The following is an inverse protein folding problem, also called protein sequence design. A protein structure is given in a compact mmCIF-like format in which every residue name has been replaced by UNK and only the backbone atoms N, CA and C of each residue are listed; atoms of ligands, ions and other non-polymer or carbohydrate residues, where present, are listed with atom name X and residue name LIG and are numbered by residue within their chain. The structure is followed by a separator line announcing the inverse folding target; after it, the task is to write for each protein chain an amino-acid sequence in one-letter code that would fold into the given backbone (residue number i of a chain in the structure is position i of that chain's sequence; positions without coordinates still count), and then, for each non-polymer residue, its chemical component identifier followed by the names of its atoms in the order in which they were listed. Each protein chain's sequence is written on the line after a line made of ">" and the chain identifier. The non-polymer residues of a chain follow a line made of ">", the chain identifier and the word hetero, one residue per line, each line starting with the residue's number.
data_IF_259453419167
#
_entry.id   IF_259453419167
#
_cell.length_a   1.000
_cell.length_b   1.000
_cell.length_c   1.000
_cell.angle_alpha   90.00
_cell.angle_beta   90.00
_cell.angle_gamma   90.00
#
_symmetry.space_group_name_H-M   'P 1'
#
loop_
_entity.id
_entity.type
_entity.pdbx_description
1 polymer ?
#
# COMPACT_ATOMS: atom_id res chain seq x y z
N UNK A 1 15.29 15.64 10.14
CA UNK A 1 15.67 15.19 9.47
C UNK A 1 16.30 13.57 10.13
N UNK A 2 17.49 13.87 10.86
CA UNK A 2 18.34 12.91 11.12
C UNK A 2 17.35 11.42 12.35
N UNK A 3 16.14 13.23 13.13
CA UNK A 3 15.26 11.96 14.03
C UNK A 3 13.93 10.84 13.77
N UNK A 4 13.91 11.39 12.12
CA UNK A 4 12.43 10.74 11.24
C UNK A 4 13.52 9.66 11.09
N UNK A 5 14.97 9.51 10.56
CA UNK A 5 15.43 8.94 9.72
C UNK A 5 16.06 7.11 10.84
N UNK A 6 16.52 8.08 12.14
CA UNK A 6 16.42 6.36 13.08
C UNK A 6 15.13 6.14 13.81
N UNK A 7 13.99 7.18 13.80
CA UNK A 7 12.82 6.47 13.83
C UNK A 7 12.83 5.54 13.18
N UNK A 8 12.84 5.82 11.60
CA UNK A 8 11.90 4.88 11.11
C UNK A 8 13.13 3.86 10.86
N UNK A 9 14.67 3.24 11.24
CA UNK A 9 15.47 2.78 10.82
C UNK A 9 14.86 1.47 12.10
N UNK A 10 14.60 2.29 13.06
CA UNK A 10 14.28 1.09 14.34
C UNK A 10 12.96 0.71 14.28
N UNK A 11 12.09 1.36 13.65
CA UNK A 11 10.59 0.77 13.14
C UNK A 11 9.53 -0.10 12.31
N UNK A 12 10.84 -0.24 11.12
CA UNK A 12 10.61 -1.27 10.22
C UNK A 12 10.31 -2.40 10.15
N UNK A 13 8.93 -2.85 9.92
CA UNK A 13 7.86 -3.78 10.33
C UNK A 13 7.96 -4.44 8.76
N UNK A 14 8.06 -5.74 8.65
CA UNK A 14 7.60 -6.41 7.20
C UNK A 14 6.93 -7.39 7.74
N UNK A 15 5.97 -7.95 6.88
CA UNK A 15 5.09 -8.84 6.54
C UNK A 15 6.40 -9.79 6.13
N UNK A 16 5.85 -11.27 7.06
CA UNK A 16 6.64 -12.76 7.20
C UNK A 16 6.90 -12.46 5.61
N UNK A 17 8.25 -13.09 5.11
CA UNK A 17 8.72 -13.45 3.93
C UNK A 17 9.63 -11.99 3.37
N UNK A 18 8.85 -10.74 3.09
CA UNK A 18 8.76 -9.49 2.46
C UNK A 18 10.56 -9.46 1.96
N UNK A 19 11.65 -10.00 2.90
CA UNK A 19 12.83 -9.74 2.53
C UNK A 19 13.12 -10.87 1.08
N UNK A 20 12.78 -11.66 1.25
CA UNK A 20 12.74 -12.86 0.48
C UNK A 20 12.17 -12.76 -0.74
N UNK A 21 10.99 -12.46 -0.93
CA UNK A 21 10.15 -11.50 -1.88
C UNK A 21 10.58 -11.23 -2.90
N UNK A 22 10.76 -9.68 -2.00
CA UNK A 22 11.80 -8.17 -3.10
C UNK A 22 12.90 -8.86 -3.22
N UNK A 23 13.67 -9.68 -2.68
CA UNK A 23 14.64 -10.33 -3.58
C UNK A 23 14.68 -11.01 -4.06
N UNK A 24 13.73 -12.16 -4.83
CA UNK A 24 12.94 -12.90 -5.52
C UNK A 24 12.58 -12.10 -6.68
N UNK A 25 11.59 -11.80 -6.43
CA UNK A 25 11.21 -10.67 -7.92
C UNK A 25 12.03 -10.07 -8.57
N UNK A 26 12.89 -9.05 -7.94
CA UNK A 26 14.53 -8.53 -8.28
C UNK A 26 15.15 -9.23 -9.25
N UNK A 27 15.37 -10.30 -8.78
CA UNK A 27 16.15 -11.30 -9.85
C UNK A 27 15.17 -11.66 -10.76
N UNK A 28 14.20 -11.85 -10.89
CA UNK A 28 13.06 -12.34 -12.45
C UNK A 28 12.74 -11.01 -12.87
N UNK A 29 12.09 -9.49 -12.58
CA UNK A 29 11.47 -8.59 -13.20
C UNK A 29 12.06 -6.99 -12.56
N UNK A 30 12.36 -6.13 -13.76
CA UNK A 30 12.54 -4.33 -12.96
C UNK A 30 11.49 -4.87 -12.10
N UNK A 31 12.54 -4.09 -10.55
CA UNK A 31 11.36 -4.17 -9.59
C UNK A 31 11.16 -2.57 -9.28
N UNK A 32 10.24 -1.96 -8.49
CA UNK A 32 9.67 -1.18 -8.26
C UNK A 32 9.06 -0.75 -6.83
N UNK A 33 9.32 0.01 -5.85
CA UNK A 33 8.34 0.19 -4.88
C UNK A 33 7.92 1.77 -4.70
N UNK A 34 6.22 1.95 -5.09
CA UNK A 34 5.97 3.40 -4.74
C UNK A 34 4.84 3.27 -3.71
N UNK A 35 5.34 4.58 -3.35
CA UNK A 35 4.84 4.54 -1.23
C UNK A 35 4.28 5.67 -1.25
N UNK A 36 3.51 6.04 -0.24
CA UNK A 36 3.29 7.53 0.41
C UNK A 36 3.89 7.83 1.41
N UNK A 37 4.64 6.92 1.99
CA UNK A 37 5.71 7.42 2.90
C UNK A 37 6.98 7.90 2.60
N UNK A 38 7.70 9.23 3.53
CA UNK A 38 8.45 9.25 3.31
C UNK A 38 9.99 8.99 3.21
N UNK A 39 10.61 9.64 1.78
CA UNK A 39 11.99 8.84 1.99
C UNK A 39 12.88 8.36 2.76
N UNK A 40 12.83 9.07 3.84
CA UNK A 40 13.20 9.17 4.96
C UNK A 40 12.95 7.06 5.63
N UNK A 41 11.73 6.72 5.58
CA UNK A 41 11.23 5.46 5.55
C UNK A 41 11.65 5.11 4.40
N UNK A 42 11.48 4.90 3.70
CA UNK A 42 11.57 4.05 2.58
C UNK A 42 13.27 3.89 2.11
N UNK A 43 14.10 4.94 2.51
CA UNK A 43 15.26 4.59 2.37
C UNK A 43 15.94 3.68 3.77
N UNK A 44 15.41 3.42 5.13
CA UNK A 44 15.52 2.66 5.77
C UNK A 44 14.76 1.61 5.49
N UNK A 45 13.76 1.15 4.63
CA UNK A 45 12.69 -0.37 4.07
C UNK A 45 14.25 -0.52 2.93
N UNK A 46 14.80 0.41 2.39
CA UNK A 46 15.83 0.04 1.17
C UNK A 46 16.82 -0.78 1.68
N UNK A 47 17.34 -0.03 2.55
CA UNK A 47 18.80 -0.80 3.45
C UNK A 47 18.28 -1.78 4.38
N UNK A 48 17.41 -2.25 4.85
CA UNK A 48 16.95 -3.42 5.16
C UNK A 48 16.23 -4.78 4.76
N UNK A 49 16.34 -4.44 2.97
CA UNK A 49 15.60 -5.17 2.20
C UNK A 49 16.83 -5.24 1.04
N UNK A 50 17.79 -4.58 0.82
CA UNK A 50 18.43 -4.33 0.24
C UNK A 50 18.21 -4.16 -1.42
N UNK A 51 16.85 -3.28 -1.21
CA UNK A 51 16.06 -3.06 -1.83
C UNK A 51 16.92 -1.42 -2.63
N UNK A 52 17.19 -1.51 -4.41
CA UNK A 52 17.41 -0.09 -5.22
C UNK A 52 16.62 0.80 -4.70
N UNK A 53 17.42 1.92 -3.68
CA UNK A 53 16.34 3.18 -3.68
C UNK A 53 16.27 3.96 -4.99
N UNK A 54 16.91 3.97 -5.66
CA UNK A 54 16.84 4.40 -7.15
C UNK A 54 15.58 3.80 -8.03
N UNK A 55 15.35 2.51 -7.61
CA UNK A 55 13.78 2.08 -7.98
C UNK A 55 12.52 2.55 -7.04
N UNK A 56 12.49 3.46 -6.28
CA UNK A 56 11.43 4.13 -5.69
C UNK A 56 10.74 5.33 -5.77
N UNK A 57 9.21 5.45 -5.76
CA UNK A 57 8.97 6.43 -5.92
C UNK A 57 8.27 6.59 -4.10
N UNK A 58 8.97 7.41 -3.86
CA UNK A 58 8.10 8.11 -2.39
C UNK A 58 8.08 9.75 -2.34
N UNK A 59 7.51 10.27 -1.07
CA UNK A 59 7.34 11.83 -0.51
C UNK A 59 8.52 12.22 -0.06
N UNK A 60 8.99 13.51 -0.99
CA UNK A 60 9.99 13.76 -0.52
C UNK A 60 9.79 15.08 0.56
N UNK A 61 10.31 14.67 1.75
CA UNK A 61 10.46 15.53 2.71
C UNK A 61 11.70 16.02 3.23
N UNK A 62 12.25 17.48 3.22
CA UNK A 62 13.22 18.06 4.24
C UNK A 62 12.35 19.10 5.35
N UNK A 63 12.25 18.22 6.38
CA UNK A 63 11.94 18.74 8.02
C UNK A 63 12.45 19.88 8.06
N UNK A 64 14.09 19.77 7.93
CA UNK A 64 15.42 20.79 8.64
C UNK A 64 14.78 22.04 7.87
N UNK A 65 14.65 22.17 6.31
CA UNK A 65 14.30 23.46 5.97
C UNK A 65 13.12 24.31 6.40
N UNK A 66 12.49 24.12 7.71
CA UNK A 66 11.47 25.17 7.93
C UNK A 66 11.95 25.15 9.27
N UNK A 67 11.60 26.68 9.77
CA UNK A 67 12.47 27.16 10.63
C UNK A 67 11.31 27.54 11.71
N UNK A 68 10.65 26.43 13.01
CA UNK A 68 9.86 26.87 13.80
C UNK A 68 10.41 27.35 14.83
N UNK A 69 9.46 28.67 14.98
CA UNK A 69 9.99 29.10 16.49
C UNK A 69 9.35 28.34 17.46
N UNK A 70 9.42 29.53 18.93
CA UNK A 70 8.94 28.90 20.28
C UNK A 70 7.56 28.88 20.35
N UNK A 71 7.02 29.96 19.81
CA UNK A 71 5.60 30.34 19.97
C UNK A 71 4.86 29.65 19.09
N UNK A 72 4.76 29.40 17.68
CA UNK A 72 4.63 28.88 17.24
C UNK A 72 4.51 27.32 17.44
N UNK A 73 5.52 26.56 17.59
CA UNK A 73 5.86 25.30 18.23
C UNK A 73 5.04 25.16 19.69
N UNK A 74 4.19 25.90 20.18
CA UNK A 74 3.66 26.17 21.45
C UNK A 74 1.92 25.92 20.99
N UNK A 75 1.87 27.02 19.68
CA UNK A 75 0.41 26.43 19.31
C UNK A 75 -0.21 25.67 18.43
N UNK A 76 1.10 24.84 17.86
CA UNK A 76 1.15 23.70 16.71
C UNK A 76 0.84 22.37 17.92
N UNK A 77 1.35 22.63 18.99
CA UNK A 77 1.74 21.41 20.20
C UNK A 77 -0.33 21.77 20.70
N UNK A 78 -0.37 22.95 20.86
CA UNK A 78 -2.63 23.34 21.33
C UNK A 78 -2.99 22.44 20.00
N UNK A 79 -2.62 23.12 19.24
CA UNK A 79 -3.39 22.20 17.96
C UNK A 79 -3.89 20.77 18.15
N UNK A 80 -2.42 20.03 17.54
CA UNK A 80 -2.58 18.81 18.36
C UNK A 80 -3.29 17.73 19.07
N UNK A 81 -3.36 18.76 20.13
CA UNK A 81 -4.35 18.69 21.40
C UNK A 81 -5.55 18.40 21.30
N UNK A 82 -5.81 19.77 20.08
CA UNK A 82 -7.70 20.09 19.93
C UNK A 82 -7.74 18.70 18.77
N UNK A 83 -6.75 18.59 17.99
CA UNK A 83 -7.40 17.73 16.99
C UNK A 83 -7.51 16.39 17.42
N UNK A 84 -6.88 15.88 18.60
CA UNK A 84 -6.90 14.91 19.62
C UNK A 84 -8.13 14.19 20.06
N UNK A 85 -8.77 15.66 20.20
CA UNK A 85 -9.89 16.08 21.15
C UNK A 85 -11.31 15.88 20.34
N UNK A 86 -11.38 16.18 19.02
CA UNK A 86 -12.10 16.06 18.24
C UNK A 86 -12.51 15.11 18.11
N UNK A 87 -14.33 14.43 17.73
CA UNK A 87 -15.10 13.31 17.38
C UNK A 87 -14.29 12.22 16.53
N UNK A 88 -14.64 11.31 16.32
CA UNK A 88 -13.83 10.91 15.06
C UNK A 88 -15.18 11.11 13.82
N UNK A 89 -14.50 11.23 12.74
CA UNK A 89 -15.83 11.39 11.67
C UNK A 89 -15.98 10.20 10.84
N UNK A 90 -17.40 9.79 11.11
CA UNK A 90 -17.86 8.42 10.49
C UNK A 90 -18.37 9.12 9.25
N UNK A 91 -18.08 8.25 8.31
CA UNK A 91 -18.64 8.51 6.71
C UNK A 91 -19.95 7.58 7.12
N UNK A 92 -20.91 8.33 6.18
CA UNK A 92 -22.13 7.55 5.78
C UNK A 92 -21.78 6.58 4.48
N UNK A 93 -22.46 5.45 4.44
CA UNK A 93 -22.46 4.53 3.30
C UNK A 93 -23.10 5.69 2.23
N UNK A 94 -22.24 5.45 1.05
CA UNK A 94 -22.81 5.87 -0.45
C UNK A 94 -22.85 7.41 -0.47
N UNK A 95 -21.78 8.07 0.84
CA UNK A 95 -22.39 9.99 0.67
C UNK A 95 -21.40 10.42 -0.54
N UNK A 96 -21.66 11.30 -1.60
CA UNK A 96 -20.92 12.06 -2.24
C UNK A 96 -20.23 13.25 -2.09
N UNK A 97 -20.93 13.76 -0.94
CA UNK A 97 -20.80 15.40 0.01
C UNK A 97 -20.30 15.26 1.53
N UNK A 98 -19.85 15.99 1.74
CA UNK A 98 -19.86 16.48 3.58
C UNK A 98 -21.03 16.69 4.14
N UNK A 99 -21.81 17.54 3.03
CA UNK A 99 -23.27 17.58 3.64
C UNK A 99 -24.57 16.61 4.32
N UNK A 100 -24.05 15.19 3.70
CA UNK A 100 -24.10 14.45 3.84
C UNK A 100 -24.27 13.74 5.42
N UNK A 101 -23.00 13.90 5.77
CA UNK A 101 -22.37 13.62 7.40
C UNK A 101 -23.35 14.78 8.25
N UNK A 102 -22.94 13.60 9.57
CA UNK A 102 -23.77 14.37 10.82
C UNK A 102 -23.58 15.36 11.27
N UNK A 103 -24.46 16.38 11.44
CA UNK A 103 -23.79 18.12 12.03
C UNK A 103 -22.98 18.22 12.96
N UNK A 104 -22.15 17.03 13.86
CA UNK A 104 -21.18 16.78 14.44
C UNK A 104 -20.12 16.59 13.55
N UNK A 105 -20.16 15.82 12.65
CA UNK A 105 -19.03 15.36 11.64
C UNK A 105 -18.86 16.76 10.63
N UNK A 106 -19.69 17.23 10.12
CA UNK A 106 -19.45 18.18 9.63
C UNK A 106 -19.27 19.39 10.40
N UNK A 107 -19.53 19.86 11.28
CA UNK A 107 -18.66 20.72 12.61
C UNK A 107 -17.23 20.00 12.62
N UNK A 108 -17.21 19.30 12.45
CA UNK A 108 -15.30 18.19 12.59
C UNK A 108 -14.92 18.49 11.73
N UNK A 109 -14.97 18.36 10.27
CA UNK A 109 -14.56 18.60 9.07
C UNK A 109 -14.17 19.97 8.71
N UNK A 110 -15.47 21.30 9.30
CA UNK A 110 -15.33 22.48 9.12
C UNK A 110 -13.94 22.91 10.16
N UNK A 111 -13.97 22.47 11.12
CA UNK A 111 -12.74 23.10 12.43
C UNK A 111 -11.64 22.54 11.97
N UNK A 112 -11.21 21.26 11.19
CA UNK A 112 -10.26 20.70 10.97
C UNK A 112 -9.52 21.50 9.32
N UNK A 113 -10.65 21.98 8.73
CA UNK A 113 -10.08 22.89 7.53
C UNK A 113 -10.09 23.89 8.05
N UNK A 114 -10.13 24.96 9.26
CA UNK A 114 -9.78 26.13 9.82
C UNK A 114 -8.75 25.58 10.03
N UNK A 115 -8.34 24.88 10.78
CA UNK A 115 -7.07 24.67 11.46
C UNK A 115 -5.98 24.52 9.99
N UNK A 116 -6.15 23.32 9.50
CA UNK A 116 -5.13 23.21 8.41
C UNK A 116 -5.01 24.34 6.95
N UNK A 117 -5.69 25.32 7.16
CA UNK A 117 -6.26 26.34 5.39
C UNK A 117 -6.26 27.64 5.55
N UNK A 118 -6.54 27.88 7.43
CA UNK A 118 -6.62 29.48 7.78
C UNK A 118 -5.46 29.46 8.79
N UNK A 119 -5.35 28.83 9.97
CA UNK A 119 -4.38 28.80 10.87
C UNK A 119 -3.01 28.39 10.41
N UNK A 120 -2.97 27.07 9.80
CA UNK A 120 -1.37 26.40 9.82
C UNK A 120 -0.96 27.13 8.20
N UNK A 121 -1.44 27.22 7.69
CA UNK A 121 -1.19 28.04 6.19
C UNK A 121 -0.75 29.31 6.86
N UNK A 122 -0.95 30.05 7.56
CA UNK A 122 -0.38 31.50 7.72
C UNK A 122 0.83 31.03 8.26
N UNK A 123 0.89 30.12 9.18
CA UNK A 123 2.14 29.98 9.87
C UNK A 123 3.77 29.52 9.09
N UNK A 124 4.28 29.28 9.20
CA UNK A 124 6.16 28.77 8.91
C UNK A 124 6.13 27.60 8.42
N UNK A 125 5.36 26.41 9.65
CA UNK A 125 5.15 25.28 9.70
C UNK A 125 4.10 24.92 8.35
N UNK A 126 2.92 25.83 8.00
CA UNK A 126 2.33 25.88 7.23
C UNK A 126 2.94 25.71 5.67
N UNK A 127 4.01 26.24 4.90
CA UNK A 127 4.71 25.97 3.72
C UNK A 127 5.04 24.63 3.75
N UNK A 128 5.17 23.35 4.59
CA UNK A 128 5.02 22.02 4.33
C UNK A 128 3.61 21.53 3.56
N UNK A 129 2.92 22.47 3.93
CA UNK A 129 1.44 21.49 3.13
C UNK A 129 1.33 22.21 1.96
N UNK A 130 2.23 23.03 1.21
CA UNK A 130 1.84 23.56 0.01
C UNK A 130 3.12 23.29 -0.70
N UNK A 131 4.61 23.36 -0.10
CA UNK A 131 6.11 22.65 -0.80
C UNK A 131 5.91 21.34 -1.16
N UNK A 132 5.38 20.07 -0.06
CA UNK A 132 5.75 19.19 0.09
C UNK A 132 4.55 18.27 -0.70
N UNK A 133 4.62 17.70 -2.00
CA UNK A 133 3.73 16.89 -2.45
C UNK A 133 3.91 15.40 -2.51
N UNK A 134 2.81 14.67 -1.63
CA UNK A 134 2.48 13.62 -1.05
C UNK A 134 2.45 12.70 -2.05
N UNK A 135 2.80 11.73 -2.32
CA UNK A 135 2.49 10.29 -3.54
C UNK A 135 1.32 9.91 -2.93
N UNK A 136 0.55 10.73 -3.46
CA UNK A 136 -1.35 9.77 -3.19
C UNK A 136 -1.76 9.29 -4.15
N UNK A 137 -2.48 8.80 -4.36
CA UNK A 137 -3.22 7.38 -5.23
C UNK A 137 -2.54 8.05 -6.82
N UNK A 138 -3.58 9.35 -7.20
CA UNK A 138 -2.96 10.06 -8.66
C UNK A 138 -1.52 9.51 -8.97
N UNK A 139 -0.74 10.20 -8.16
CA UNK A 139 0.89 10.09 -8.12
C UNK A 139 1.40 8.89 -7.98
N UNK A 140 0.50 7.82 -7.46
CA UNK A 140 1.36 6.21 -7.88
C UNK A 140 0.63 5.90 -8.93
N UNK A 141 -0.16 5.85 -9.76
CA UNK A 141 -0.72 5.63 -10.76
C UNK A 141 0.53 6.37 -12.07
N UNK A 142 0.26 7.53 -11.86
CA UNK A 142 1.47 8.19 -12.02
C UNK A 142 2.87 7.84 -12.79
N UNK A 143 3.45 7.26 -11.36
CA UNK A 143 4.69 6.57 -10.75
C UNK A 143 4.84 5.17 -11.61
N UNK A 144 3.56 3.96 -11.80
CA UNK A 144 3.22 3.42 -12.70
C UNK A 144 3.31 3.73 -14.13
N UNK A 145 2.76 4.97 -14.50
CA UNK A 145 3.31 5.03 -16.09
C UNK A 145 4.19 5.86 -16.51
N UNK A 146 4.89 6.31 -15.60
CA UNK A 146 6.42 6.75 -15.78
C UNK A 146 7.89 5.58 -15.65
N UNK A 147 7.36 4.39 -14.81
CA UNK A 147 8.08 2.93 -15.04
C UNK A 147 7.75 2.54 -16.45
N UNK A 148 6.58 2.56 -17.07
CA UNK A 148 6.42 1.74 -17.95
C UNK A 148 7.10 2.54 -19.12
N UNK A 149 7.51 4.06 -19.31
CA UNK A 149 7.73 4.41 -20.23
C UNK A 149 9.21 5.00 -20.27
N UNK A 150 10.01 4.65 -18.86
CA UNK A 150 11.31 4.05 -18.44
C UNK A 150 11.90 2.82 -19.06
N UNK A 151 10.75 2.03 -19.01
CA UNK A 151 11.33 0.41 -19.36
C UNK A 151 11.15 0.56 -20.94
N UNK A 152 10.49 0.96 -21.38
CA UNK A 152 9.79 1.07 -22.80
C UNK A 152 8.83 -0.38 -22.66
N UNK A 153 8.19 -0.38 -22.13
CA UNK A 153 7.41 -1.52 -21.82
C UNK A 153 5.98 -0.93 -22.34
N UNK A 154 4.97 -1.76 -21.89
CA UNK A 154 3.68 -1.88 -22.23
C UNK A 154 2.77 -2.37 -20.80
N UNK A 155 1.58 -1.72 -20.49
CA UNK A 155 0.86 -1.52 -19.16
C UNK A 155 0.25 -2.78 -18.99
N UNK A 156 0.27 -4.30 -19.99
CA UNK A 156 -0.09 -5.43 -19.94
C UNK A 156 1.00 -6.40 -19.98
N UNK A 157 2.05 -5.81 -19.68
CA UNK A 157 3.47 -6.60 -18.88
C UNK A 157 3.35 -5.81 -17.65
N UNK A 158 2.76 -5.41 -17.02
CA UNK A 158 2.72 -5.01 -15.71
C UNK A 158 2.04 -6.05 -14.36
N UNK A 159 2.69 -5.80 -13.39
CA UNK A 159 1.92 -6.36 -12.19
C UNK A 159 1.82 -5.36 -11.27
N UNK A 160 0.87 -4.84 -10.72
CA UNK A 160 1.00 -4.23 -9.49
C UNK A 160 0.20 -4.71 -8.23
N UNK A 161 0.77 -5.00 -6.96
CA UNK A 161 0.50 -5.02 -5.67
C UNK A 161 0.24 -3.71 -5.04
N UNK A 162 -1.23 -4.19 -4.40
CA UNK A 162 -1.33 -2.82 -3.31
C UNK A 162 -2.04 -3.48 -2.56
N UNK A 163 -2.94 -2.47 -1.39
CA UNK A 163 -3.55 -2.99 0.23
C UNK A 163 -4.67 -1.97 0.53
N UNK A 164 -4.55 -0.78 -0.29
CA UNK A 164 -5.21 0.63 0.28
C UNK A 164 -6.52 1.45 -0.68
N UNK A 165 -6.77 2.15 -0.09
CA UNK A 165 -7.57 3.51 -1.17
C UNK A 165 -6.30 4.10 -2.12
N UNK A 166 -5.13 4.65 -1.70
CA UNK A 166 -4.10 5.34 -2.55
C UNK A 166 -3.18 4.21 -3.22
N UNK A 167 -3.61 2.57 -3.80
CA UNK A 167 -3.50 2.66 -4.69
C UNK A 167 -4.56 1.84 -5.35
N UNK A 168 -5.64 2.56 -5.17
CA UNK A 168 -7.07 1.93 -6.15
C UNK A 168 -6.90 2.05 -7.67
N UNK A 169 -6.08 3.72 -7.77
CA UNK A 169 -6.03 4.22 -9.03
C UNK A 169 -4.79 3.65 -9.60
N UNK A 170 -3.84 3.14 -9.48
CA UNK A 170 -2.65 2.32 -9.41
C UNK A 170 -3.74 0.81 -9.98
N UNK A 171 -4.20 0.30 -9.28
CA UNK A 171 -4.72 -1.03 -9.48
C UNK A 171 -5.34 -1.09 -10.70
N UNK A 172 -6.38 0.07 -11.03
CA UNK A 172 -7.22 0.30 -12.15
C UNK A 172 -6.83 0.02 -13.33
N UNK A 173 -5.62 1.07 -12.82
CA UNK A 173 -4.98 1.59 -14.45
C UNK A 173 -4.75 0.01 -15.01
N UNK A 174 -4.04 -0.41 -14.38
CA UNK A 174 -2.87 -2.02 -14.58
C UNK A 174 -4.50 -3.21 -15.33
N UNK A 175 -5.45 -3.04 -14.06
CA UNK A 175 -6.18 -3.74 -14.53
C UNK A 175 -6.65 -3.42 -16.15
N UNK A 176 -7.23 -2.57 -16.39
CA UNK A 176 -7.92 -2.30 -17.14
C UNK A 176 -6.86 -1.82 -18.33
N UNK A 177 -5.46 -2.29 -18.70
CA UNK A 177 -4.65 -2.41 -19.34
C UNK A 177 -4.33 -3.60 -19.77
N UNK A 178 -4.73 -4.43 -18.86
CA UNK A 178 -4.82 -5.84 -19.29
C UNK A 178 -3.52 -6.27 -18.56
N UNK A 179 -2.68 -5.70 -17.59
CA UNK A 179 -2.00 -6.34 -16.72
C UNK A 179 -2.30 -6.68 -15.75
N UNK A 180 -1.77 -7.32 -14.39
CA UNK A 180 -2.18 -7.93 -13.55
C UNK A 180 -2.37 -7.11 -12.40
N UNK A 181 -3.44 -6.47 -11.76
CA UNK A 181 -3.82 -5.91 -10.25
C UNK A 181 -4.15 -7.16 -9.29
N UNK A 182 -3.53 -6.40 -8.15
CA UNK A 182 -3.54 -7.93 -7.17
C UNK A 182 -3.52 -6.76 -5.61
N UNK A 183 -4.65 -7.11 -5.24
CA UNK A 183 -4.60 -6.70 -3.41
C UNK A 183 -4.36 -7.69 -2.32
N UNK A 184 -2.95 -7.49 -1.71
CA UNK A 184 -2.78 -8.32 -1.05
C UNK A 184 -2.80 -7.72 0.25
N UNK A 185 -3.93 -8.69 1.40
CA UNK A 185 -4.75 -8.14 2.30
C UNK A 185 -4.94 -6.99 2.87
N UNK A 186 -6.11 -6.56 1.43
CA UNK A 186 -6.35 -5.33 1.13
C UNK A 186 -7.27 -4.87 1.70
N UNK A 187 -8.09 -3.02 1.74
CA UNK A 187 -9.13 -2.84 2.08
C UNK A 187 -10.54 -2.93 1.05
N UNK A 188 -11.41 -2.42 0.99
CA UNK A 188 -12.63 -2.60 0.38
C UNK A 188 -11.88 -1.76 -1.64
N UNK A 189 -11.29 -0.29 -1.16
CA UNK A 189 -11.05 0.06 -2.58
C UNK A 189 -9.65 -0.83 -3.04
N UNK A 190 -8.47 -1.54 -2.47
CA UNK A 190 -7.85 -2.43 -3.33
C UNK A 190 -8.89 -3.46 -4.04
N UNK A 191 -9.28 -4.63 -3.04
CA UNK A 191 -10.06 -5.65 -3.24
C UNK A 191 -10.66 -5.28 -4.62
N UNK A 192 -11.49 -3.92 -4.60
CA UNK A 192 -12.45 -4.39 -5.45
C UNK A 192 -11.88 -3.95 -7.10
N UNK A 193 -10.68 -3.13 -7.14
CA UNK A 193 -9.75 -2.58 -8.33
C UNK A 193 -8.97 -3.50 -8.58
N UNK A 194 -9.10 -4.86 -7.92
CA UNK A 194 -7.88 -5.96 -8.33
C UNK A 194 -8.49 -6.77 -9.23
N UNK A 195 -7.61 -7.24 -10.00
CA UNK A 195 -7.76 -8.48 -10.43
C UNK A 195 -7.95 -9.69 -9.36
N UNK A 196 -7.35 -10.19 -8.42
CA UNK A 196 -6.95 -11.24 -7.84
C UNK A 196 -6.76 -10.52 -6.10
N UNK A 197 -7.97 -11.24 -5.53
CA UNK A 197 -7.50 -10.92 -4.01
C UNK A 197 -6.46 -12.35 -3.39
N UNK A 198 -5.91 -11.24 -2.09
CA UNK A 198 -4.70 -12.70 -1.44
C UNK A 198 -4.92 -11.65 -0.38
N UNK A 199 -5.29 -13.11 0.64
CA UNK A 199 -5.44 -13.44 1.95
C UNK A 199 -4.25 -13.73 2.18
N UNK A 200 -2.91 -13.67 3.27
CA UNK A 200 -1.55 -14.38 3.37
C UNK A 200 -1.00 -13.88 4.82
N UNK A 201 -0.53 -14.55 5.40
CA UNK A 201 0.14 -14.05 6.82
C UNK A 201 2.28 -14.10 5.75
N UNK A 202 1.85 -14.55 4.85
CA UNK A 202 3.17 -14.64 4.24
C UNK A 202 3.46 -14.15 2.93
N UNK A 203 4.26 -13.50 1.89
CA UNK A 203 4.38 -12.51 1.05
C UNK A 203 4.97 -13.42 -0.37
N UNK A 204 5.32 -15.10 0.28
CA UNK A 204 6.12 -15.88 -0.64
C UNK A 204 5.10 -16.67 -1.87
N UNK A 205 3.37 -15.99 -1.41
CA UNK A 205 2.20 -15.80 -2.76
C UNK A 205 2.85 -15.01 -3.51
N UNK A 206 3.00 -13.75 -2.96
CA UNK A 206 3.64 -12.97 -4.17
C UNK A 206 4.28 -13.29 -5.29
N UNK A 207 5.35 -13.71 -4.67
CA UNK A 207 6.84 -14.54 -5.36
C UNK A 207 6.08 -15.47 -6.82
N UNK A 208 5.39 -16.36 -5.78
CA UNK A 208 4.44 -17.33 -6.78
C UNK A 208 3.90 -16.17 -7.93
N UNK A 209 2.77 -15.90 -8.10
CA UNK A 209 2.20 -15.23 -8.53
C UNK A 209 3.37 -14.33 -9.58
N UNK A 210 4.06 -13.68 -9.27
CA UNK A 210 4.89 -13.17 -10.19
C UNK A 210 5.61 -14.05 -11.13
N UNK A 211 6.05 -15.35 -10.21
CA UNK A 211 6.76 -16.19 -11.18
C UNK A 211 5.96 -17.16 -12.48
N UNK A 212 4.78 -16.81 -11.93
CA UNK A 212 3.57 -17.48 -13.22
C UNK A 212 2.92 -16.30 -14.28
N UNK A 213 2.88 -14.93 -13.81
CA UNK A 213 3.28 -13.80 -14.54
C UNK A 213 4.40 -13.48 -15.78
N UNK A 214 5.64 -13.45 -15.10
CA UNK A 214 6.36 -13.47 -15.91
C UNK A 214 6.60 -14.15 -16.99
N UNK A 215 6.32 -15.38 -16.88
CA UNK A 215 6.27 -16.31 -18.06
C UNK A 215 4.65 -16.23 -18.74
N UNK A 216 3.65 -16.13 -18.36
CA UNK A 216 2.01 -16.91 -18.41
C UNK A 216 2.00 -15.88 -18.85
N UNK A 217 1.88 -14.14 -18.57
CA UNK A 217 1.37 -13.40 -18.76
C UNK A 217 0.10 -13.02 -17.42
N UNK A 218 -0.88 -12.62 -17.65
CA UNK A 218 -2.24 -12.13 -16.92
C UNK A 218 -2.67 -13.39 -16.82
N UNK A 219 -3.23 -13.91 -17.92
CA UNK A 219 -4.13 -15.41 -18.21
C UNK A 219 -3.43 -16.49 -17.51
N UNK A 220 -2.08 -17.05 -17.91
CA UNK A 220 -1.31 -18.10 -16.99
C UNK A 220 -1.55 -17.72 -15.11
N UNK A 221 -1.26 -16.44 -14.70
CA UNK A 221 -1.25 -16.12 -13.33
C UNK A 221 -2.87 -16.38 -13.32
N UNK A 222 -4.02 -16.06 -14.02
CA UNK A 222 -5.34 -16.36 -13.53
C UNK A 222 -5.83 -17.15 -13.39
N UNK A 223 -5.24 -18.66 -14.58
CA UNK A 223 -5.77 -20.11 -14.46
C UNK A 223 -4.86 -20.71 -12.90
N UNK A 224 -3.42 -20.00 -12.77
CA UNK A 224 -2.99 -20.67 -11.71
C UNK A 224 -4.02 -19.85 -10.07
N UNK A 225 -4.57 -18.96 -10.02
CA UNK A 225 -5.14 -18.29 -9.02
C UNK A 225 -6.64 -19.13 -9.31
N UNK A 226 -7.22 -19.77 -9.85
CA UNK A 226 -8.44 -20.90 -9.97
C UNK A 226 -7.78 -22.13 -10.10
N UNK A 227 -7.16 -22.31 -10.26
CA UNK A 227 -6.56 -23.71 -9.50
C UNK A 227 -5.23 -23.61 -8.34
N UNK A 228 -5.60 -22.86 -7.30
CA UNK A 228 -5.25 -22.34 -6.18
C UNK A 228 -4.86 -23.44 -4.90
N UNK A 229 -3.59 -24.48 -5.20
CA UNK A 229 -3.61 -25.78 -4.55
C UNK A 229 -2.64 -26.26 -5.08
N UNK A 230 -1.93 -27.51 -4.26
CA UNK A 230 -0.38 -27.96 -5.12
C UNK A 230 -0.95 -28.54 -6.64
N UNK A 231 -1.65 -28.94 -6.85
CA UNK A 231 -1.45 -29.70 -8.40
C UNK A 231 -1.51 -28.62 -9.01
N UNK A 232 -2.08 -27.20 -8.77
CA UNK A 232 -2.02 -25.76 -9.84
C UNK A 232 -0.55 -25.09 -9.37
N UNK A 233 -0.09 -25.74 -8.52
CA UNK A 233 1.07 -25.62 -8.82
C UNK A 233 2.17 -25.81 -9.09
N UNK A 234 2.20 -27.10 -9.02
CA UNK A 234 3.05 -27.85 -10.09
C UNK A 234 3.19 -27.64 -11.36
N UNK A 235 1.61 -27.53 -11.89
CA UNK A 235 1.69 -27.14 -13.20
C UNK A 235 2.14 -25.62 -13.83
N UNK A 236 1.67 -24.57 -12.75
CA UNK A 236 2.07 -23.44 -13.47
C UNK A 236 3.11 -22.62 -12.39
N UNK A 237 4.16 -22.97 -11.61
CA UNK A 237 4.74 -22.55 -10.91
C UNK A 237 6.23 -23.86 -10.71
N UNK A 238 7.14 -23.26 -12.01
CA UNK A 238 8.43 -23.89 -12.10
C UNK A 238 9.41 -24.12 -10.98
N UNK A 239 9.11 -22.92 -10.14
CA UNK A 239 10.69 -22.81 -9.35
C UNK A 239 10.25 -24.11 -8.43
N UNK A 240 10.62 -25.07 -7.87
CA UNK A 240 10.23 -26.16 -7.24
C UNK A 240 10.81 -25.77 -5.67
N UNK A 241 11.73 -24.59 -5.61
CA UNK A 241 11.99 -23.74 -4.15
C UNK A 241 10.83 -23.20 -4.11
N UNK A 242 9.95 -22.48 -4.30
CA UNK A 242 8.86 -21.60 -3.92
C UNK A 242 7.27 -22.95 -4.04
N UNK A 243 7.52 -23.80 -4.87
CA UNK A 243 6.31 -25.05 -4.32
C UNK A 243 7.27 -25.36 -2.68
N UNK A 244 8.10 -25.96 -2.71
CA UNK A 244 8.46 -26.60 -1.07
C UNK A 244 8.32 -25.62 -0.32
N UNK A 245 8.60 -24.09 -0.22
CA UNK A 245 8.34 -22.88 0.10
C UNK A 245 7.02 -22.91 1.00
N UNK A 246 6.03 -23.05 -0.22
CA UNK A 246 4.29 -22.78 0.05
C UNK A 246 4.57 -24.30 0.43
N UNK A 247 4.79 -25.54 0.90
CA UNK A 247 3.79 -26.45 1.20
C UNK A 247 4.79 -26.81 2.75
N UNK A 248 5.46 -25.66 3.09
CA UNK A 248 6.21 -25.92 4.30
C UNK A 248 5.67 -24.99 5.44
N UNK A 249 5.37 -24.02 4.69
CA UNK A 249 4.51 -22.43 5.22
C UNK A 249 3.03 -22.68 5.49
N UNK A 250 2.48 -23.26 4.65
CA UNK A 250 0.86 -23.52 4.98
C UNK A 250 0.71 -25.28 4.65
N UNK A 251 1.35 -25.93 5.42
CA UNK A 251 1.59 -27.70 6.21
C UNK A 251 -0.44 -27.78 5.72
N UNK A 252 -1.09 -26.74 6.78
CA UNK A 252 -2.80 -26.92 7.29
C UNK A 252 -3.55 -26.47 6.55
N UNK A 253 -3.22 -25.96 5.25
CA UNK A 253 -3.82 -25.48 4.21
C UNK A 253 -3.46 -23.95 3.47
N UNK A 254 -3.73 -24.02 2.38
CA UNK A 254 -3.08 -22.99 1.23
C UNK A 254 -4.16 -21.37 1.75
N UNK A 255 -2.88 -20.33 1.67
CA UNK A 255 -3.86 -19.17 1.59
C UNK A 255 -4.51 -18.92 0.83
N UNK A 256 -5.64 -18.29 1.04
CA UNK A 256 -6.87 -17.01 0.59
C UNK A 256 -6.13 -16.70 -0.96
N UNK A 257 -6.40 -17.41 -2.11
CA UNK A 257 -6.19 -16.41 -3.38
C UNK A 257 -7.28 -16.81 -4.52
N UNK A 258 -8.14 -16.08 -4.51
CA UNK A 258 -9.21 -15.64 -5.37
C UNK A 258 -8.84 -14.64 -6.46
N UNK A 259 -9.89 -15.11 -7.32
CA UNK A 259 -10.01 -14.05 -8.56
C UNK A 259 -11.11 -13.30 -7.77
N UNK A 260 -11.31 -12.14 -8.57
CA UNK A 260 -12.30 -11.15 -7.81
C UNK A 260 -12.75 -11.13 -8.98
N UNK A 261 -14.42 -10.90 -9.15
CA UNK A 261 -15.46 -10.75 -9.90
C UNK A 261 -16.66 -9.80 -9.18
N UNK A 262 -17.88 -9.95 -9.73
CA UNK A 262 -18.85 -9.02 -9.23
C UNK A 262 -19.83 -10.40 -8.00
N UNK A 263 -19.48 -11.31 -8.27
CA UNK A 263 -20.45 -12.53 -7.43
C UNK A 263 -20.07 -12.51 -5.83
N UNK A 264 -17.96 -12.26 -5.93
CA UNK A 264 -17.63 -12.47 -4.72
C UNK A 264 -17.17 -11.48 -3.90
N UNK A 265 -17.34 -10.14 -4.54
CA UNK A 265 -16.27 -9.10 -4.06
C UNK A 265 -16.60 -8.65 -2.88
N UNK A 266 -17.71 -8.69 -2.34
CA UNK A 266 -18.36 -7.82 -1.15
C UNK A 266 -18.04 -9.00 -0.29
N UNK A 267 -17.86 -10.72 -0.24
CA UNK A 267 -17.48 -11.47 0.65
C UNK A 267 -15.80 -11.30 0.86
N UNK A 268 -15.34 -11.22 -0.44
CA UNK A 268 -14.04 -11.18 -0.43
C UNK A 268 -13.26 -9.73 0.52
N UNK A 269 -13.94 -8.53 -0.19
CA UNK A 269 -13.79 -7.30 0.85
C UNK A 269 -13.78 -7.31 2.76
N UNK A 270 -15.09 -8.07 2.59
CA UNK A 270 -15.21 -8.61 4.56
C UNK A 270 -13.89 -9.32 5.05
N UNK A 271 -13.83 -10.01 4.26
CA UNK A 271 -12.46 -11.77 4.88
C UNK A 271 -11.81 -10.81 4.53
N UNK A 272 -11.05 -9.99 4.15
CA UNK A 272 -9.95 -9.28 3.51
C UNK A 272 -10.00 -8.34 5.19
N UNK A 273 -10.45 -7.68 4.80
CA UNK A 273 -10.73 -6.89 6.22
C UNK A 273 -10.44 -7.48 7.30
N UNK A 274 -11.12 -7.92 7.21
CA UNK A 274 -11.20 -9.51 8.79
C UNK A 274 -9.51 -9.97 9.00
N UNK A 275 -8.74 -10.50 7.97
CA UNK A 275 -7.69 -10.86 8.06
C UNK A 275 -6.50 -9.57 8.38
N UNK A 276 -6.76 -8.48 7.34
CA UNK A 276 -6.03 -6.93 7.67
C UNK A 276 -5.72 -6.93 9.13
N UNK A 277 -6.97 -6.76 9.90
CA UNK A 277 -7.21 -6.46 11.28
C UNK A 277 -6.06 -7.57 12.24
N UNK A 278 -5.86 -9.02 11.92
CA UNK A 278 -5.17 -9.93 12.35
C UNK A 278 -3.33 -9.59 12.68
N UNK A 279 -3.29 -9.75 11.05
CA UNK A 279 -2.11 -9.56 10.55
C UNK A 279 -1.42 -8.21 10.87
N UNK A 280 -2.17 -6.82 10.68
CA UNK A 280 -1.71 -5.20 11.47
C UNK A 280 -2.16 -5.34 12.68
N UNK A 281 -3.17 -6.13 13.19
CA UNK A 281 -3.70 -5.95 14.84
C UNK A 281 -2.52 -6.70 15.77
N UNK A 282 -1.73 -7.73 15.37
CA UNK A 282 -0.62 -8.32 15.82
C UNK A 282 0.82 -7.28 15.99
N UNK A 283 0.80 -6.77 14.74
CA UNK A 283 1.96 -5.65 14.18
C UNK A 283 1.79 -3.95 15.23
N UNK A 284 0.10 -3.78 15.06
CA UNK A 284 0.05 -2.52 16.15
C UNK A 284 -0.12 -2.90 17.12
N UNK A 285 -0.25 -3.79 17.82
CA UNK A 285 0.18 -4.43 18.99
C UNK A 285 1.69 -4.01 19.34
N UNK A 286 2.46 -3.58 18.71
CA UNK A 286 3.59 -3.47 18.86
C UNK A 286 4.13 -1.73 18.35
N UNK A 287 3.21 -1.39 17.56
CA UNK A 287 2.49 0.21 17.19
C UNK A 287 1.85 1.08 18.04
N UNK A 288 2.01 1.57 18.35
CA UNK A 288 1.15 3.26 18.99
C UNK A 288 0.08 3.47 17.94
#
# INVERSE_FOLDING_TARGET
>A
DKKVREFSARNVLLVPGAKDTLTFVRKLLPSFIVSTSYEQYIFALCALTDFPFKNTYCTRLDINKYGICAEETKRLKELGKEIAALPMIEIPKNCSSVAEFSQTDQKTVERLDEIFWEELSKMESGRMLVEVNPVGGTEKARAVQDIVAKLDCSLDRVMYVGDSITDAQALRLVKNNGGLAVSFNGNDYSVRESDVAVLSGDTVVTSVLVEAFSRLGKEGALKLVNEWNRLGLEKYCVSAKLREQMDLLFSDGFPQVERVNSDNVDRLIRESRAFRKTVRGEAIGKLG
#
